data_IF_917917128548
#
_entry.id   IF_917917128548
#
_cell.length_a   1.000
_cell.length_b   1.000
_cell.length_c   1.000
_cell.angle_alpha   90.00
_cell.angle_beta   90.00
_cell.angle_gamma   90.00
#
_symmetry.space_group_name_H-M   'P 1'
#
loop_
_entity.id
_entity.type
_entity.pdbx_description
1 polymer ?
#
# COMPACT_ATOMS: atom_id res chain seq x y z
N UNK A 1 10.17 -36.40 -30.96
CA UNK A 1 11.08 -35.61 -30.94
C UNK A 1 9.83 -34.39 -30.96
N UNK A 2 9.67 -33.99 -31.91
CA UNK A 2 8.24 -32.75 -31.81
C UNK A 2 6.96 -32.64 -30.64
N UNK A 3 6.43 -34.24 -30.61
CA UNK A 3 5.65 -33.99 -29.46
C UNK A 3 6.09 -33.77 -28.01
N UNK A 4 7.52 -34.01 -27.50
CA UNK A 4 8.14 -34.00 -26.57
C UNK A 4 8.25 -32.21 -26.48
N UNK A 5 8.74 -31.68 -27.33
CA UNK A 5 8.87 -30.20 -27.37
C UNK A 5 8.03 -29.56 -27.10
N UNK A 6 6.74 -29.90 -27.64
CA UNK A 6 4.91 -29.42 -27.47
C UNK A 6 4.75 -29.21 -26.04
N UNK A 7 5.12 -30.70 -25.48
CA UNK A 7 4.43 -30.85 -23.98
C UNK A 7 5.69 -30.03 -22.94
N UNK A 8 6.53 -29.85 -23.25
CA UNK A 8 7.31 -29.00 -22.72
C UNK A 8 7.18 -27.72 -22.71
N UNK A 9 6.68 -26.93 -23.69
CA UNK A 9 6.47 -25.94 -24.33
C UNK A 9 4.95 -25.11 -23.45
N UNK A 10 4.13 -26.16 -23.04
CA UNK A 10 2.31 -26.52 -22.67
C UNK A 10 2.97 -26.55 -21.09
N UNK A 11 4.13 -27.24 -20.54
CA UNK A 11 4.48 -27.02 -19.27
C UNK A 11 4.99 -25.78 -18.92
N UNK A 12 5.85 -25.16 -19.05
CA UNK A 12 6.10 -23.93 -19.06
C UNK A 12 5.00 -22.71 -18.67
N UNK A 13 3.78 -22.53 -19.84
CA UNK A 13 3.49 -21.73 -19.86
C UNK A 13 2.52 -21.19 -18.41
N UNK A 14 2.29 -22.25 -17.40
CA UNK A 14 1.48 -21.51 -16.46
C UNK A 14 2.74 -20.78 -15.98
N UNK A 15 3.78 -20.75 -15.81
CA UNK A 15 4.72 -20.06 -15.22
C UNK A 15 5.05 -18.42 -15.92
N UNK A 16 4.49 -18.21 -16.88
CA UNK A 16 4.94 -16.78 -17.39
C UNK A 16 3.56 -16.01 -16.93
N UNK A 17 1.86 -16.52 -15.66
CA UNK A 17 1.23 -15.60 -15.60
C UNK A 17 2.04 -15.32 -14.07
N UNK A 18 2.75 -15.52 -13.42
CA UNK A 18 3.17 -15.07 -12.30
C UNK A 18 4.40 -13.54 -12.67
N UNK A 19 3.92 -13.20 -13.81
CA UNK A 19 5.03 -12.05 -13.73
C UNK A 19 3.78 -10.88 -14.12
N UNK A 20 3.02 -10.76 -14.09
CA UNK A 20 2.16 -9.82 -13.93
C UNK A 20 1.83 -8.77 -12.07
N UNK A 21 2.22 -8.09 -12.11
CA UNK A 21 2.21 -7.48 -10.61
C UNK A 21 0.39 -7.60 -10.39
N UNK A 22 0.53 -8.04 -9.12
CA UNK A 22 -1.23 -8.39 -8.87
C UNK A 22 -2.52 -7.31 -8.89
N UNK A 23 -1.35 -5.96 -8.75
CA UNK A 23 -2.90 -5.25 -9.29
C UNK A 23 -2.74 -4.27 -10.39
N UNK A 24 -1.84 -4.46 -11.25
CA UNK A 24 -1.68 -4.01 -12.82
C UNK A 24 -3.03 -4.42 -14.14
N UNK A 25 -3.72 -5.29 -13.05
CA UNK A 25 -5.07 -5.09 -14.27
C UNK A 25 -5.75 -3.98 -14.02
N UNK A 26 -5.83 -3.40 -12.51
CA UNK A 26 -6.33 -1.74 -12.58
C UNK A 26 -6.17 -0.80 -13.38
N UNK A 27 -4.98 -0.61 -13.71
CA UNK A 27 -4.53 0.58 -14.48
C UNK A 27 -5.27 0.16 -16.12
N UNK A 28 -5.74 1.06 -16.49
CA UNK A 28 -6.89 1.59 -17.52
C UNK A 28 -8.34 0.52 -17.61
N UNK A 29 -8.38 -0.04 -16.61
CA UNK A 29 -9.91 -0.32 -15.85
C UNK A 29 -11.12 0.99 -15.62
N UNK A 30 -11.90 0.56 -16.59
CA UNK A 30 -13.43 1.38 -16.64
C UNK A 30 -13.43 1.70 -15.23
N UNK A 31 -13.45 2.87 -14.98
CA UNK A 31 -14.41 3.24 -13.41
C UNK A 31 -12.64 3.08 -12.13
N UNK A 32 -12.11 2.79 -13.16
CA UNK A 32 -10.92 3.26 -12.11
C UNK A 32 -10.21 4.13 -12.15
N UNK A 33 -9.98 4.59 -11.21
CA UNK A 33 -8.44 5.67 -11.54
C UNK A 33 -7.30 5.30 -10.92
N UNK A 34 -6.76 5.12 -11.51
CA UNK A 34 -5.24 4.79 -11.24
C UNK A 34 -4.02 5.42 -10.97
N UNK A 35 -3.55 5.70 -10.25
CA UNK A 35 -2.00 6.69 -9.91
C UNK A 35 -0.74 6.16 -9.37
N UNK A 36 0.15 5.89 -10.55
CA UNK A 36 1.31 4.75 -10.45
C UNK A 36 2.28 6.08 -10.49
N UNK A 37 3.02 5.53 -9.41
CA UNK A 37 4.69 6.55 -9.44
C UNK A 37 5.93 4.96 -9.34
N UNK A 38 6.44 5.80 -9.99
CA UNK A 38 7.71 4.56 -10.41
C UNK A 38 9.35 5.48 -9.60
N UNK A 39 10.12 4.40 -9.34
CA UNK A 39 11.30 4.52 -8.99
C UNK A 39 11.51 6.05 -9.46
N UNK A 40 12.00 5.98 -11.14
CA UNK A 40 12.36 7.12 -11.97
C UNK A 40 11.84 8.56 -11.47
N UNK A 41 10.24 8.72 -11.05
CA UNK A 41 9.41 9.73 -10.44
C UNK A 41 9.72 10.46 -9.11
N UNK A 42 10.08 9.19 -8.03
CA UNK A 42 10.48 9.64 -6.86
C UNK A 42 11.93 9.87 -6.53
N UNK A 43 13.38 9.86 -7.43
CA UNK A 43 14.54 10.20 -7.71
C UNK A 43 13.96 11.75 -8.31
N UNK A 44 13.62 11.71 -9.16
CA UNK A 44 13.20 13.37 -9.95
C UNK A 44 12.67 14.42 -8.66
N UNK A 45 12.04 13.79 -7.62
CA UNK A 45 11.65 14.71 -6.65
C UNK A 45 12.40 14.72 -5.52
N UNK A 46 13.04 14.03 -5.17
CA UNK A 46 14.36 13.78 -4.31
C UNK A 46 15.10 15.01 -4.22
N UNK A 47 15.64 14.77 -5.61
CA UNK A 47 16.36 15.68 -6.48
C UNK A 47 16.44 16.91 -6.51
N UNK A 48 15.13 17.75 -6.20
CA UNK A 48 14.74 18.92 -5.73
C UNK A 48 15.79 19.51 -4.67
N UNK A 49 16.39 20.38 -4.53
CA UNK A 49 16.81 21.10 -3.40
C UNK A 49 15.90 22.04 -2.19
N UNK A 50 15.82 21.63 -1.17
CA UNK A 50 15.50 22.59 -0.43
C UNK A 50 16.08 22.85 0.71
N UNK A 51 15.73 24.04 1.12
CA UNK A 51 16.60 24.82 2.32
C UNK A 51 16.12 24.84 3.68
N UNK A 52 15.00 23.43 3.51
CA UNK A 52 14.12 23.22 4.56
C UNK A 52 14.52 21.78 5.62
N UNK A 53 14.71 22.03 6.80
CA UNK A 53 14.93 20.70 7.13
C UNK A 53 14.08 19.79 7.37
N UNK A 54 12.75 20.04 7.63
CA UNK A 54 11.13 18.82 7.56
C UNK A 54 11.24 18.29 5.85
N UNK A 55 11.97 19.83 4.66
CA UNK A 55 11.94 19.09 3.19
C UNK A 55 12.70 17.89 3.18
N UNK A 56 13.93 17.93 3.62
CA UNK A 56 14.81 17.41 3.13
C UNK A 56 15.04 16.17 4.11
N UNK A 57 14.24 15.92 5.42
CA UNK A 57 13.63 14.83 5.82
C UNK A 57 12.61 13.96 4.78
N UNK A 58 11.56 14.43 4.43
CA UNK A 58 10.84 14.08 3.54
C UNK A 58 11.42 13.61 2.46
N UNK A 59 12.41 14.39 1.44
CA UNK A 59 12.82 13.94 0.48
C UNK A 59 14.23 12.69 0.28
N UNK A 60 14.51 12.49 1.59
CA UNK A 60 15.18 11.48 2.20
C UNK A 60 14.29 9.87 2.21
N UNK A 61 12.86 10.16 2.69
CA UNK A 61 11.86 9.42 2.31
C UNK A 61 11.98 9.22 0.83
N UNK A 62 11.42 10.08 0.14
CA UNK A 62 11.14 10.21 -0.88
C UNK A 62 12.07 9.15 -1.74
N UNK A 63 13.58 9.14 -1.98
CA UNK A 63 14.65 8.71 -2.14
C UNK A 63 14.67 6.71 -1.59
N UNK A 64 14.06 6.60 -1.01
CA UNK A 64 13.90 5.51 -0.42
C UNK A 64 12.76 4.18 -1.14
N UNK A 65 11.63 5.02 -1.65
CA UNK A 65 10.66 4.45 -2.12
C UNK A 65 10.82 4.13 -3.65
N UNK A 66 10.41 2.80 -4.00
CA UNK A 66 10.47 2.41 -5.17
C UNK A 66 9.31 2.54 -6.44
N UNK A 67 8.10 2.38 -5.48
CA UNK A 67 6.94 2.29 -5.65
C UNK A 67 5.52 2.21 -5.63
N UNK A 68 4.83 3.43 -5.49
CA UNK A 68 3.71 3.82 -5.24
C UNK A 68 2.70 3.23 -6.13
N UNK A 69 1.18 2.75 -5.84
CA UNK A 69 -0.22 2.76 -6.69
C UNK A 69 -1.15 2.79 -5.83
N UNK A 70 -1.77 3.60 -6.44
CA UNK A 70 -3.04 3.80 -5.52
C UNK A 70 -3.91 3.66 -6.98
N UNK A 71 -4.93 3.08 -6.78
CA UNK A 71 -6.25 2.35 -6.98
C UNK A 71 -7.62 3.15 -6.45
N UNK A 72 -8.22 4.09 -7.45
CA UNK A 72 -9.28 4.15 -6.64
C UNK A 72 -10.64 3.95 -7.18
N UNK A 73 -12.30 3.30 -6.54
CA UNK A 73 -13.00 3.08 -8.18
C UNK A 73 -14.48 3.54 -6.80
N UNK A 74 -15.57 3.41 -7.61
CA UNK A 74 -16.77 3.69 -6.75
C UNK A 74 -17.76 3.15 -6.90
N UNK A 75 -17.07 1.49 -7.99
CA UNK A 75 -17.74 0.64 -8.24
C UNK A 75 -18.10 -0.71 -7.57
N UNK A 76 -19.02 -1.23 -6.78
CA UNK A 76 -18.80 -2.45 -5.82
C UNK A 76 -18.13 -3.61 -6.58
N UNK A 77 -18.60 -3.99 -8.28
CA UNK A 77 -17.98 -4.79 -8.65
C UNK A 77 -16.44 -4.77 -8.13
N UNK A 78 -15.85 -3.97 -8.82
CA UNK A 78 -14.78 -3.45 -8.81
C UNK A 78 -14.04 -3.60 -7.57
N UNK A 79 -14.54 -2.93 -6.21
CA UNK A 79 -14.10 -2.93 -4.90
C UNK A 79 -14.20 -4.54 -4.18
N UNK A 80 -15.44 -5.32 -5.17
CA UNK A 80 -15.12 -6.60 -4.71
C UNK A 80 -14.00 -7.70 -5.22
N UNK A 81 -13.66 -7.61 -6.44
CA UNK A 81 -12.51 -8.12 -6.81
C UNK A 81 -11.01 -7.16 -6.43
N UNK A 82 -11.22 -5.56 -5.85
CA UNK A 82 -10.17 -5.30 -5.39
C UNK A 82 -9.81 -5.89 -3.93
N UNK A 83 -10.81 -6.34 -3.59
CA UNK A 83 -10.90 -6.99 -2.06
C UNK A 83 -10.37 -8.59 -2.32
N UNK A 84 -11.02 -8.91 -3.10
CA UNK A 84 -10.12 -10.47 -3.31
C UNK A 84 -8.97 -10.63 -3.78
N UNK A 85 -8.30 -9.82 -4.68
CA UNK A 85 -6.84 -9.09 -5.14
C UNK A 85 -6.10 -9.06 -3.89
N UNK A 86 -6.46 -8.57 -3.19
CA UNK A 86 -5.76 -7.66 -1.57
C UNK A 86 -5.50 -9.08 -0.81
N UNK A 87 -6.47 -9.93 -0.79
CA UNK A 87 -6.92 -11.10 0.11
C UNK A 87 -5.72 -12.17 -0.18
N UNK A 88 -5.63 -12.16 -1.51
CA UNK A 88 -4.79 -13.16 -2.09
C UNK A 88 -3.39 -12.66 -2.23
N UNK A 89 -2.98 -11.38 -2.57
CA UNK A 89 -1.90 -10.75 -2.62
C UNK A 89 -1.29 -10.54 -1.22
N UNK A 90 -1.73 -10.66 -0.16
CA UNK A 90 -1.34 -10.58 1.49
C UNK A 90 -1.05 -11.97 1.43
N UNK A 91 -1.28 -13.06 1.01
CA UNK A 91 -0.48 -14.39 1.35
C UNK A 91 0.54 -14.67 0.73
N UNK A 92 0.61 -14.34 -0.33
CA UNK A 92 1.54 -14.53 -1.64
C UNK A 92 2.67 -13.80 -1.06
N UNK A 93 2.59 -12.65 -0.43
CA UNK A 93 3.46 -11.51 0.18
C UNK A 93 4.44 -11.82 1.11
N UNK A 94 3.12 -12.83 2.11
CA UNK A 94 3.55 -12.79 3.48
C UNK A 94 3.18 -11.25 3.84
N UNK A 95 2.28 -10.84 3.95
CA UNK A 95 2.35 -9.55 4.54
C UNK A 95 1.54 -9.58 6.14
N UNK A 96 1.82 -8.59 7.19
CA UNK A 96 1.41 -8.73 8.20
C UNK A 96 0.11 -7.91 8.43
N UNK A 97 -1.27 -7.71 9.26
CA UNK A 97 -1.75 -6.92 9.50
C UNK A 97 -1.19 -5.62 10.47
N UNK A 98 -1.30 -4.84 10.42
CA UNK A 98 -0.64 -4.07 11.73
C UNK A 98 -1.77 -3.22 11.83
N UNK A 99 -2.53 -2.65 11.32
CA UNK A 99 -3.84 -2.04 11.82
C UNK A 99 -5.19 -2.43 11.15
N UNK A 100 -6.43 -2.36 12.03
CA UNK A 100 -7.43 -2.23 11.02
C UNK A 100 -8.58 -1.03 11.67
N UNK A 101 -9.28 -0.24 10.94
CA UNK A 101 -9.70 0.45 11.58
C UNK A 101 -10.97 0.63 10.73
N UNK A 102 -11.92 0.57 11.97
CA UNK A 102 -13.84 0.18 11.38
C UNK A 102 -14.44 1.62 12.14
N UNK A 103 -14.81 2.88 11.39
CA UNK A 103 -15.50 3.95 11.18
C UNK A 103 -16.52 4.17 10.51
N UNK A 104 -18.06 4.08 10.92
CA UNK A 104 -18.66 5.26 10.18
C UNK A 104 -19.32 4.76 8.88
N UNK A 105 -18.71 2.68 8.40
CA UNK A 105 -18.88 2.43 7.46
C UNK A 105 -17.88 2.18 6.18
N UNK A 106 -16.94 3.04 6.79
CA UNK A 106 -15.54 2.58 6.14
C UNK A 106 -14.56 1.82 6.33
N UNK A 107 -13.80 1.08 5.94
CA UNK A 107 -13.35 -0.31 6.76
C UNK A 107 -11.72 -0.10 6.12
N UNK A 108 -10.51 0.38 6.75
CA UNK A 108 -9.35 0.71 6.53
C UNK A 108 -8.56 -0.31 6.98
N UNK A 109 -7.60 -1.45 6.28
CA UNK A 109 -6.97 -2.41 6.50
C UNK A 109 -5.34 -1.67 6.19
N UNK A 110 -4.45 -1.69 6.90
CA UNK A 110 -3.32 -1.38 6.53
C UNK A 110 -2.12 -3.16 7.44
N UNK A 111 -1.51 -3.12 6.28
CA UNK A 111 -0.66 -4.31 6.07
C UNK A 111 0.91 -3.55 5.69
N UNK A 112 1.54 -4.74 6.43
CA UNK A 112 3.17 -4.18 5.96
C UNK A 112 3.99 -5.86 5.79
N UNK A 113 4.97 -5.21 5.09
CA UNK A 113 6.15 -6.30 4.86
C UNK A 113 7.53 -6.06 5.53
N UNK A 114 7.85 -6.76 7.08
CA UNK A 114 9.18 -5.93 7.95
C UNK A 114 9.76 -6.38 6.84
N UNK A 115 11.13 -5.69 7.18
CA UNK A 115 12.32 -5.60 6.89
C UNK A 115 14.14 -6.53 7.57
N UNK A 116 14.85 -5.83 7.48
CA UNK A 116 15.81 -6.16 8.78
C UNK A 116 15.54 -6.16 10.28
N UNK A 117 14.81 -5.14 10.43
CA UNK A 117 14.21 -4.71 11.39
C UNK A 117 12.51 -4.37 11.83
N UNK A 118 12.18 -4.82 13.44
CA UNK A 118 10.45 -4.45 13.30
C UNK A 118 9.63 -3.21 13.03
N UNK A 119 10.90 -2.13 12.34
CA UNK A 119 10.48 -1.00 12.29
C UNK A 119 11.04 -0.36 10.84
N UNK A 120 11.91 -1.22 10.33
CA UNK A 120 11.78 -1.52 8.64
C UNK A 120 10.44 -1.88 7.65
N UNK A 121 10.03 -1.42 7.08
CA UNK A 121 9.05 -1.78 6.13
C UNK A 121 9.77 -1.85 4.81
N UNK A 122 9.56 -2.72 4.08
CA UNK A 122 9.66 -3.11 2.60
C UNK A 122 8.48 -3.01 1.49
N UNK A 123 7.54 -3.18 2.29
CA UNK A 123 6.09 -3.13 1.67
C UNK A 123 5.27 -2.59 2.38
N UNK A 124 4.29 -1.64 2.02
CA UNK A 124 3.08 -1.37 2.78
C UNK A 124 1.82 -1.17 1.67
N UNK A 125 0.50 -1.82 2.10
CA UNK A 125 -0.71 -2.45 1.07
C UNK A 125 -1.39 -1.72 2.31
N UNK A 126 -2.16 -1.06 1.84
CA UNK A 126 -3.49 -0.71 2.51
C UNK A 126 -4.76 -0.62 1.57
N UNK A 127 -5.85 -0.62 1.94
CA UNK A 127 -6.83 -1.40 1.70
C UNK A 127 -8.34 -0.72 2.16
N UNK A 128 -8.83 0.68 1.92
CA UNK A 128 -10.12 1.61 2.33
C UNK A 128 -11.63 0.76 1.34
N UNK A 129 -11.89 -0.14 2.20
CA UNK A 129 -13.46 -0.56 1.76
C UNK A 129 -14.28 0.82 1.64
N UNK A 130 -15.03 1.49 1.25
CA UNK A 130 -15.99 2.77 0.93
C UNK A 130 -17.51 1.68 1.26
N UNK A 131 -18.04 2.37 2.45
CA UNK A 131 -19.35 2.03 2.08
C UNK A 131 -20.72 2.51 1.56
N UNK A 132 -21.49 1.74 0.54
CA UNK A 132 -22.92 2.95 0.08
C UNK A 132 -21.88 3.49 -1.18
N UNK A 133 -21.73 5.17 -0.84
CA UNK A 133 -21.32 6.12 -2.27
C UNK A 133 -20.17 6.27 -1.58
N UNK A 134 -19.70 5.66 -0.79
CA UNK A 134 -17.86 6.13 -0.50
C UNK A 134 -17.16 5.87 -1.83
N UNK A 135 -16.01 5.99 -2.31
CA UNK A 135 -14.99 5.22 -2.92
C UNK A 135 -14.23 4.27 -1.71
N UNK A 136 -13.57 3.25 -3.13
CA UNK A 136 -12.95 2.47 -2.51
C UNK A 136 -11.62 2.56 -3.10
N UNK A 137 -10.34 2.48 -1.82
CA UNK A 137 -9.40 2.73 -2.06
C UNK A 137 -8.05 1.98 -1.92
N UNK A 138 -7.25 1.27 -2.71
CA UNK A 138 -6.01 0.44 -2.97
C UNK A 138 -4.99 1.03 -3.40
N UNK A 139 -4.20 0.86 -2.09
CA UNK A 139 -2.64 1.24 -2.22
C UNK A 139 -1.25 0.66 -1.76
N UNK A 140 -0.82 0.28 -2.72
CA UNK A 140 0.43 -0.18 -2.89
C UNK A 140 1.54 0.50 -2.49
N UNK A 141 2.40 0.84 -1.53
CA UNK A 141 4.21 1.01 -1.24
C UNK A 141 5.20 0.18 -1.03
N UNK A 142 6.23 0.32 -2.21
CA UNK A 142 7.31 -0.67 -1.85
C UNK A 142 8.35 0.29 -1.75
N UNK A 143 9.04 -0.02 -1.05
CA UNK A 143 10.85 0.69 -0.62
C UNK A 143 11.58 -0.18 0.60
N UNK A 144 12.30 0.83 0.82
CA UNK A 144 12.81 0.23 2.42
C UNK A 144 13.14 1.94 3.01
N UNK A 145 12.05 1.78 3.39
CA UNK A 145 11.78 3.20 4.95
C UNK A 145 11.85 2.54 6.29
N UNK A 146 11.68 3.74 7.78
CA UNK A 146 11.36 3.23 8.54
C UNK A 146 9.61 3.60 8.29
N UNK A 147 8.72 2.77 9.58
CA UNK A 147 7.66 3.43 9.46
C UNK A 147 7.13 4.90 10.67
N UNK A 148 8.66 5.33 11.03
CA UNK A 148 8.20 6.24 11.68
C UNK A 148 8.62 7.11 10.90
N UNK A 149 9.54 7.16 9.96
CA UNK A 149 9.51 7.95 9.16
C UNK A 149 8.33 8.40 8.30
N UNK A 150 7.09 7.44 8.17
CA UNK A 150 6.24 7.41 7.38
C UNK A 150 5.00 8.73 8.21
N UNK A 151 5.32 8.99 9.53
CA UNK A 151 4.26 9.97 9.94
C UNK A 151 4.43 11.35 9.75
N UNK A 152 5.07 11.37 8.64
CA UNK A 152 6.00 12.72 7.75
C UNK A 152 5.24 12.42 6.68
N UNK A 153 4.77 11.64 6.36
CA UNK A 153 3.72 11.02 4.80
C UNK A 153 2.39 11.41 5.05
N UNK A 154 2.44 10.69 6.34
CA UNK A 154 0.67 10.54 6.55
C UNK A 154 -0.36 11.36 6.37
N UNK A 155 0.55 12.66 6.39
CA UNK A 155 -0.64 13.79 6.39
C UNK A 155 -0.87 14.15 4.51
N UNK A 156 -0.49 13.48 3.66
CA UNK A 156 -0.40 13.47 2.28
C UNK A 156 -0.87 12.12 2.18
N UNK A 157 -1.08 11.07 3.13
CA UNK A 157 -1.71 9.69 2.21
C UNK A 157 -3.24 9.61 2.47
N UNK A 158 -3.99 8.88 1.41
CA UNK A 158 -4.84 8.25 1.81
C UNK A 158 -5.29 7.30 3.02
N UNK A 159 -5.79 7.37 4.35
CA UNK A 159 -5.78 6.92 5.21
C UNK A 159 -4.42 7.33 6.24
N UNK A 160 -3.82 8.68 6.21
CA UNK A 160 -3.27 8.56 7.07
C UNK A 160 -3.55 8.65 8.55
N UNK A 161 -4.25 9.41 8.89
CA UNK A 161 -5.10 9.24 10.46
C UNK A 161 -5.56 7.85 10.75
N UNK A 162 -5.26 7.05 10.09
CA UNK A 162 -5.61 5.83 10.91
C UNK A 162 -4.03 4.95 10.63
N UNK A 163 -2.87 5.57 9.75
CA UNK A 163 -1.30 5.36 9.98
C UNK A 163 -1.08 5.58 11.35
N UNK A 164 -1.33 7.20 11.61
CA UNK A 164 -0.60 8.11 12.35
C UNK A 164 -1.44 6.84 13.98
N UNK A 165 -2.74 6.73 14.07
CA UNK A 165 -3.05 5.62 15.15
C UNK A 165 -2.65 4.13 15.25
N UNK A 166 -1.77 3.67 14.26
CA UNK A 166 -1.04 2.43 14.45
C UNK A 166 0.17 2.62 14.96
N UNK A 167 0.67 3.92 14.67
CA UNK A 167 2.56 4.51 14.94
C UNK A 167 2.48 4.54 16.46
N UNK A 168 1.26 4.94 17.01
CA UNK A 168 1.36 5.46 18.58
C UNK A 168 0.78 4.72 19.62
N UNK A 169 0.62 3.47 18.87
CA UNK A 169 0.16 2.16 19.81
C UNK A 169 -1.24 2.61 20.18
N UNK A 170 -1.89 1.61 20.73
CA UNK A 170 -3.07 1.90 21.67
C UNK A 170 -2.98 2.81 22.62
N UNK A 171 -3.50 4.21 22.79
CA UNK A 171 -4.14 4.74 23.44
C UNK A 171 -4.12 4.00 24.75
N UNK A 172 -3.46 3.74 26.05
CA UNK A 172 -3.65 2.98 27.05
C UNK A 172 -5.28 4.30 27.55
N UNK A 173 -5.77 3.77 28.01
CA UNK A 173 -7.34 4.07 28.41
C UNK A 173 -7.02 5.72 29.77
N UNK A 174 -7.53 7.25 29.28
CA UNK A 174 -7.66 8.09 29.55
C UNK A 174 -7.43 8.09 30.66
N UNK A 175 -6.42 8.28 32.16
CA UNK A 175 -6.82 8.31 33.36
C UNK A 175 -7.98 9.02 33.73
N UNK A 176 -8.29 9.17 34.69
CA UNK A 176 -9.66 9.92 35.22
C UNK A 176 -9.21 10.99 35.53
N UNK A 177 -9.90 11.93 34.74
CA UNK A 177 -9.52 13.56 34.96
C UNK A 177 -9.83 13.81 36.48
N UNK A 178 -8.72 14.38 37.00
CA UNK A 178 -8.76 14.73 38.42
C UNK A 178 -9.60 15.83 38.66
N UNK A 179 -10.63 16.08 40.03
CA UNK A 179 -11.35 16.98 39.96
C UNK A 179 -11.00 18.09 40.38
N UNK A 180 -11.61 19.15 39.09
CA UNK A 180 -11.16 20.71 39.74
C UNK A 180 -11.60 21.17 41.37
#
# INVERSE_FOLDING_TARGET
>A
MKKFLITAILAIMPLSFFAQSAFDKYDGLEGVTAVIVNKKMFEMMGNVKSNDKEAQQYMNLVKKLDNLRVFVTSSPKVTSDMKLTSDKYLKSAALEELMRVNDGGKNIKIYVKSGGSSTRVKELLMFIEGGGKDETVLMSLKGDFDLNDVSALTDNLPGGDALKKGLKGPKGPKGPKGPK
#
